data_IF_090906113467
#
_entry.id   IF_090906113467
#
_cell.length_a   1.000
_cell.length_b   1.000
_cell.length_c   1.000
_cell.angle_alpha   90.00
_cell.angle_beta   90.00
_cell.angle_gamma   90.00
#
_symmetry.space_group_name_H-M   'P 1'
#
loop_
_entity.id
_entity.type
_entity.pdbx_description
1 polymer ?
#
# COMPACT_ATOMS: atom_id res chain seq x y z
N UNK A 1 30.75 32.87 37.29
CA UNK A 1 30.27 32.91 36.14
C UNK A 1 30.64 32.06 35.22
N UNK A 2 29.13 31.03 34.86
CA UNK A 2 29.46 30.13 33.53
C UNK A 2 28.82 29.06 33.60
N UNK A 3 28.48 28.55 34.75
CA UNK A 3 27.82 26.82 34.67
C UNK A 3 26.40 26.31 34.02
N UNK A 4 25.75 27.64 34.49
CA UNK A 4 24.35 28.19 33.45
C UNK A 4 24.19 28.03 32.17
N UNK A 5 25.48 28.61 31.44
CA UNK A 5 25.48 28.99 29.89
C UNK A 5 25.71 27.71 29.32
N UNK A 6 26.60 26.98 29.61
CA UNK A 6 27.30 25.67 29.06
C UNK A 6 26.46 25.09 29.18
N UNK A 7 25.40 24.67 30.30
CA UNK A 7 24.39 23.89 29.89
C UNK A 7 23.32 24.09 29.44
N UNK A 8 23.06 25.25 29.13
CA UNK A 8 22.07 25.35 27.72
C UNK A 8 22.28 25.71 26.66
N UNK A 9 23.96 25.82 26.52
CA UNK A 9 24.73 25.51 25.54
C UNK A 9 24.93 23.98 24.95
N UNK A 10 24.98 23.21 25.49
CA UNK A 10 25.23 21.82 25.36
C UNK A 10 23.50 21.06 25.13
N UNK A 11 22.58 21.92 26.07
CA UNK A 11 21.11 21.53 25.40
C UNK A 11 20.79 21.96 23.95
N UNK A 12 20.94 23.18 23.89
CA UNK A 12 20.95 23.56 22.54
C UNK A 12 21.38 23.18 21.25
N UNK A 13 23.01 22.85 21.74
CA UNK A 13 23.84 21.77 20.81
C UNK A 13 22.93 20.29 20.11
N UNK A 14 22.44 19.91 21.74
CA UNK A 14 21.70 18.36 21.27
C UNK A 14 20.40 18.86 20.55
N UNK A 15 19.71 19.87 20.80
CA UNK A 15 18.56 19.77 20.04
C UNK A 15 18.85 19.97 18.37
N UNK A 16 20.13 20.79 18.07
CA UNK A 16 20.22 21.23 16.74
C UNK A 16 20.68 20.02 16.14
N UNK A 17 21.23 19.12 16.52
CA UNK A 17 21.80 17.60 16.23
C UNK A 17 20.50 16.91 15.85
N UNK A 18 19.90 16.88 16.88
CA UNK A 18 18.55 16.21 16.87
C UNK A 18 17.89 16.50 15.24
N UNK A 19 17.58 17.68 15.28
CA UNK A 19 17.09 18.41 14.20
C UNK A 19 17.37 18.07 12.91
N UNK A 20 18.78 18.33 12.89
CA UNK A 20 19.42 17.89 11.58
C UNK A 20 19.27 16.51 10.94
N UNK A 21 19.10 15.52 12.11
CA UNK A 21 18.60 13.61 11.58
C UNK A 21 17.16 13.72 11.01
N UNK A 22 15.87 14.59 11.44
CA UNK A 22 15.30 14.62 10.38
C UNK A 22 15.01 15.36 9.25
N UNK A 23 15.80 16.36 9.22
CA UNK A 23 15.96 16.41 7.66
C UNK A 23 16.43 15.46 6.55
N UNK A 24 17.30 14.76 6.91
CA UNK A 24 18.20 13.65 5.68
C UNK A 24 16.75 12.93 5.19
N UNK A 25 15.69 12.75 6.14
CA UNK A 25 14.74 11.35 5.93
C UNK A 25 13.34 12.15 5.06
N UNK A 26 13.52 13.54 4.49
CA UNK A 26 12.10 13.76 3.87
C UNK A 26 13.20 15.44 3.10
N UNK A 27 13.86 14.61 1.72
CA UNK A 27 13.96 15.76 0.99
C UNK A 27 15.20 15.80 0.08
N UNK A 28 14.95 14.83 -0.83
CA UNK A 28 15.91 14.27 -2.19
C UNK A 28 14.84 14.48 -3.62
N UNK A 29 14.78 15.69 -4.22
CA UNK A 29 14.36 15.77 -5.29
C UNK A 29 14.88 16.90 -5.53
N UNK A 30 16.30 17.01 -6.40
CA UNK A 30 16.83 17.58 -7.75
C UNK A 30 17.39 16.59 -8.62
N UNK A 31 16.85 16.27 -10.09
CA UNK A 31 17.23 15.62 -10.80
C UNK A 31 18.55 16.15 -11.50
N UNK A 32 19.37 14.74 -11.96
CA UNK A 32 20.09 14.73 -13.24
C UNK A 32 21.13 13.71 -13.34
N UNK A 33 21.43 12.39 -14.40
CA UNK A 33 22.01 11.83 -15.09
C UNK A 33 22.91 10.57 -14.40
N UNK A 34 22.10 9.44 -14.16
CA UNK A 34 22.68 8.36 -15.06
C UNK A 34 24.12 8.05 -14.24
N UNK A 35 23.55 6.89 -13.50
CA UNK A 35 24.69 5.43 -13.67
C UNK A 35 23.78 4.12 -13.40
N UNK A 36 24.52 3.86 -14.76
CA UNK A 36 23.77 2.09 -14.77
C UNK A 36 24.27 1.25 -13.55
N UNK A 37 23.56 1.18 -12.56
CA UNK A 37 23.66 -0.18 -11.83
C UNK A 37 23.23 -1.01 -11.61
N UNK A 38 23.17 -2.17 -12.36
CA UNK A 38 22.60 -3.19 -12.63
C UNK A 38 22.60 -3.93 -11.03
N UNK A 39 21.24 -3.76 -10.46
CA UNK A 39 21.39 -4.79 -9.48
C UNK A 39 19.84 -5.62 -9.51
N UNK A 40 20.16 -6.95 -9.97
CA UNK A 40 19.41 -7.43 -10.49
C UNK A 40 18.43 -8.39 -9.89
N UNK A 41 17.26 -7.92 -9.36
CA UNK A 41 16.23 -8.57 -8.43
C UNK A 41 15.55 -9.16 -8.96
N UNK A 42 15.41 -10.86 -8.56
CA UNK A 42 14.16 -11.10 -9.19
C UNK A 42 13.24 -11.32 -8.75
N UNK A 43 13.24 -10.11 -8.61
CA UNK A 43 10.93 -9.79 -8.44
C UNK A 43 11.17 -8.60 -9.28
N UNK A 44 10.17 -8.51 -10.46
CA UNK A 44 10.23 -7.65 -11.46
C UNK A 44 9.63 -6.13 -11.03
N UNK A 45 11.08 -4.89 -11.39
CA UNK A 45 10.65 -4.42 -11.02
C UNK A 45 10.08 -3.02 -12.07
N UNK A 46 9.65 -3.65 -13.37
CA UNK A 46 8.72 -3.11 -14.13
C UNK A 46 7.43 -3.68 -13.79
N UNK A 47 6.78 -3.41 -13.17
CA UNK A 47 4.95 -2.95 -12.96
C UNK A 47 4.84 -1.58 -13.10
N UNK A 48 5.05 -1.03 -14.69
CA UNK A 48 5.14 0.18 -15.44
C UNK A 48 3.96 -0.28 -16.32
N UNK A 49 2.62 -0.57 -15.71
CA UNK A 49 1.47 -1.01 -16.26
C UNK A 49 1.29 0.78 -16.44
N UNK A 50 1.22 1.08 -18.06
CA UNK A 50 0.72 2.35 -18.65
C UNK A 50 -0.64 2.52 -18.17
N UNK A 51 -1.15 3.15 -17.74
CA UNK A 51 -2.53 3.48 -17.12
C UNK A 51 -3.32 3.27 -18.61
N UNK A 52 -3.69 2.30 -19.19
CA UNK A 52 -4.41 1.74 -20.09
C UNK A 52 -6.00 2.63 -20.46
N UNK A 53 -6.75 3.25 -21.43
CA UNK A 53 -7.48 3.52 -21.56
C UNK A 53 -8.69 2.80 -20.47
N UNK A 54 -9.41 3.21 -20.04
CA UNK A 54 -10.36 2.61 -18.62
C UNK A 54 -10.88 1.42 -19.18
N UNK A 55 -10.67 0.58 -18.60
CA UNK A 55 -10.60 -0.69 -19.32
C UNK A 55 -12.10 -1.28 -19.58
N UNK A 56 -12.95 -0.50 -18.44
CA UNK A 56 -14.55 -0.43 -18.60
C UNK A 56 -15.02 0.10 -17.10
N UNK A 57 -16.46 0.73 -17.26
CA UNK A 57 -16.93 1.19 -15.54
C UNK A 57 -17.62 -0.07 -15.14
N UNK A 58 -16.35 -0.86 -15.41
CA UNK A 58 -17.06 -2.52 -14.13
C UNK A 58 -17.39 -1.74 -12.61
N UNK A 59 -18.64 -2.47 -11.89
CA UNK A 59 -18.76 -2.22 -10.42
C UNK A 59 -17.98 -3.76 -9.67
N UNK A 60 -16.53 -3.44 -9.42
CA UNK A 60 -16.04 -4.04 -8.46
C UNK A 60 -16.10 -4.86 -6.73
N UNK A 61 -15.72 -5.67 -6.58
CA UNK A 61 -15.70 -5.51 -5.08
C UNK A 61 -14.38 -6.70 -4.85
N UNK A 62 -13.76 -6.28 -3.76
CA UNK A 62 -12.79 -7.16 -3.04
C UNK A 62 -13.08 -7.63 -1.80
N UNK A 63 -13.16 -8.93 -1.50
CA UNK A 63 -12.80 -9.55 -0.48
C UNK A 63 -11.24 -10.07 0.01
N UNK A 64 -11.18 -9.63 1.13
CA UNK A 64 -9.84 -9.91 1.37
C UNK A 64 -9.53 -10.40 2.88
N UNK A 65 -8.06 -11.35 3.43
CA UNK A 65 -8.12 -11.71 4.62
C UNK A 65 -7.30 -11.02 5.40
N UNK A 66 -6.55 -9.53 4.76
CA UNK A 66 -5.96 -8.49 5.94
C UNK A 66 -6.46 -7.13 5.54
N UNK A 67 -5.91 -6.22 5.53
CA UNK A 67 -6.39 -4.68 5.29
C UNK A 67 -5.81 -4.14 4.36
N UNK A 68 -6.90 -3.55 3.50
CA UNK A 68 -6.04 -2.76 2.57
C UNK A 68 -5.17 -2.25 2.52
N UNK A 69 -4.57 -1.52 4.06
CA UNK A 69 -3.33 -1.22 4.08
C UNK A 69 -2.13 -1.84 4.70
N UNK A 70 -1.98 -3.23 4.50
CA UNK A 70 -1.81 -4.23 5.50
C UNK A 70 0.04 -3.98 4.36
N UNK A 71 0.46 -3.21 3.84
CA UNK A 71 2.09 -2.94 2.97
C UNK A 71 2.61 -4.36 1.97
N UNK A 72 1.64 -5.13 1.71
CA UNK A 72 2.02 -6.76 1.28
C UNK A 72 1.03 -6.90 0.38
N UNK A 73 0.38 -8.25 0.79
CA UNK A 73 -0.31 -8.59 -0.10
C UNK A 73 -2.16 -8.21 -0.66
N UNK A 74 -2.99 -7.49 -0.01
CA UNK A 74 -3.99 -6.84 -0.66
C UNK A 74 -3.67 -5.56 -0.81
N UNK A 75 -2.94 -5.02 -0.13
CA UNK A 75 -2.47 -3.74 -0.40
C UNK A 75 -1.62 -3.79 -2.15
N UNK A 76 -0.95 -4.64 -2.59
CA UNK A 76 -1.20 -5.10 -3.81
C UNK A 76 -1.56 -4.94 -4.81
N UNK A 77 -3.24 -5.88 -4.40
CA UNK A 77 -4.65 -6.04 -5.58
C UNK A 77 -4.89 -4.48 -5.47
N UNK A 78 -4.83 -3.83 -3.98
CA UNK A 78 -5.83 -2.35 -4.32
C UNK A 78 -5.25 -1.72 -5.58
N UNK A 79 -3.70 -1.84 -5.18
CA UNK A 79 -3.14 -0.75 -5.76
C UNK A 79 -3.12 -1.15 -7.29
N UNK A 80 -2.94 -2.18 -7.74
CA UNK A 80 -3.35 -3.09 -9.25
C UNK A 80 -4.73 -2.18 -9.75
N UNK A 81 -5.77 -2.35 -9.24
CA UNK A 81 -7.03 -1.95 -9.34
C UNK A 81 -7.31 -0.70 -9.68
N UNK A 82 -6.64 0.28 -8.74
CA UNK A 82 -6.49 1.85 -8.79
C UNK A 82 -5.92 2.19 -9.69
N UNK A 83 -4.44 1.31 -10.46
CA UNK A 83 -3.34 1.51 -11.77
C UNK A 83 -4.59 1.08 -12.72
N UNK A 84 -5.41 0.47 -12.87
CA UNK A 84 -6.58 0.47 -13.99
C UNK A 84 -8.06 1.30 -13.84
N UNK A 85 -7.37 2.17 -12.94
CA UNK A 85 -8.93 3.63 -12.79
C UNK A 85 -9.94 2.82 -12.43
N UNK A 86 -9.65 1.66 -11.65
CA UNK A 86 -10.90 1.39 -11.16
C UNK A 86 -10.87 1.24 -9.30
N UNK A 87 -11.60 2.08 -8.69
CA UNK A 87 -12.09 2.18 -7.23
C UNK A 87 -13.10 1.21 -6.87
N UNK A 88 -12.48 -0.50 -6.00
CA UNK A 88 -13.34 -1.37 -5.83
C UNK A 88 -13.96 -0.99 -4.27
N UNK A 89 -14.86 -1.87 -4.31
CA UNK A 89 -15.61 -1.88 -2.67
C UNK A 89 -14.73 -2.86 -2.16
N UNK A 90 -14.29 -2.88 -0.65
CA UNK A 90 -13.63 -3.41 -0.23
C UNK A 90 -14.20 -4.57 1.26
N UNK A 91 -13.99 -5.52 1.41
CA UNK A 91 -14.08 -6.45 2.64
C UNK A 91 -12.22 -6.22 2.85
N UNK A 92 -12.34 -5.75 3.94
CA UNK A 92 -11.11 -5.81 4.60
C UNK A 92 -10.95 -7.60 6.14
N UNK A 93 -9.61 -7.59 6.43
CA UNK A 93 -9.78 -8.49 7.82
C UNK A 93 -10.68 -10.02 7.56
N UNK A 94 -11.10 -10.58 6.52
CA UNK A 94 -11.72 -11.25 6.46
C UNK A 94 -11.31 -12.87 6.77
N UNK A 95 -10.60 -12.89 7.86
CA UNK A 95 -9.69 -14.34 7.71
C UNK A 95 -10.32 -15.96 8.25
N UNK A 96 -12.02 -15.47 8.24
CA UNK A 96 -12.59 -16.43 8.57
C UNK A 96 -13.23 -16.93 7.53
N UNK A 97 -13.42 -18.11 6.65
CA UNK A 97 -13.88 -18.50 5.90
C UNK A 97 -15.58 -18.11 5.84
N UNK A 98 -16.01 -18.65 6.68
CA UNK A 98 -17.71 -18.24 6.65
C UNK A 98 -17.86 -17.40 6.39
N UNK A 99 -17.29 -16.12 6.97
CA UNK A 99 -17.66 -14.38 7.05
C UNK A 99 -17.65 -14.23 5.74
N UNK A 100 -16.36 -14.35 5.42
CA UNK A 100 -15.75 -13.85 3.43
C UNK A 100 -17.04 -14.53 2.99
N UNK A 101 -17.27 -15.76 2.81
CA UNK A 101 -18.60 -16.65 1.77
C UNK A 101 -19.80 -15.13 2.49
N UNK A 102 -20.04 -14.50 3.43
CA UNK A 102 -21.21 -14.47 3.10
C UNK A 102 -21.23 -12.45 2.58
N UNK A 103 -19.92 -11.83 2.81
CA UNK A 103 -19.62 -11.00 1.74
C UNK A 103 -19.91 -11.23 0.83
N UNK A 104 -19.07 -12.34 -0.38
CA UNK A 104 -19.25 -12.45 -1.39
C UNK A 104 -20.34 -12.52 -1.86
N UNK A 105 -21.27 -13.63 -1.15
CA UNK A 105 -22.81 -13.42 -1.49
C UNK A 105 -23.67 -12.41 -1.11
N UNK A 106 -23.05 -11.72 -0.01
CA UNK A 106 -23.83 -9.94 -0.50
C UNK A 106 -23.49 -9.47 -1.39
N UNK A 107 -22.25 -9.03 -1.88
CA UNK A 107 -22.18 -8.27 -3.02
C UNK A 107 -22.51 -9.09 -4.94
N UNK A 108 -22.61 -10.44 -4.58
CA UNK A 108 -23.76 -10.60 -5.71
C UNK A 108 -24.79 -10.38 -5.87
N UNK A 109 -25.38 -10.28 -4.36
CA UNK A 109 -26.58 -9.96 -4.44
C UNK A 109 -27.03 -8.43 -4.63
N UNK A 110 -26.18 -7.74 -4.51
CA UNK A 110 -26.01 -6.41 -4.40
C UNK A 110 -25.70 -6.35 -6.32
N UNK A 111 -25.40 -7.04 -6.94
CA UNK A 111 -25.44 -6.61 -8.29
C UNK A 111 -23.50 -6.07 -8.47
N UNK A 112 -22.86 -6.65 -7.91
CA UNK A 112 -21.30 -6.55 -8.38
C UNK A 112 -21.00 -7.11 -9.44
N UNK A 113 -20.58 -6.28 -10.62
CA UNK A 113 -19.99 -7.16 -11.71
C UNK A 113 -18.67 -8.10 -11.52
N UNK A 114 -18.18 -7.66 -10.70
CA UNK A 114 -16.79 -8.59 -10.69
C UNK A 114 -16.76 -8.49 -8.86
N UNK A 115 -16.41 -9.44 -8.42
CA UNK A 115 -16.50 -10.35 -7.23
C UNK A 115 -14.51 -10.57 -7.06
N UNK A 116 -13.89 -10.25 -6.51
CA UNK A 116 -12.36 -10.69 -6.00
C UNK A 116 -12.34 -11.43 -4.90
N UNK A 117 -12.06 -12.29 -5.07
CA UNK A 117 -11.72 -13.30 -3.80
C UNK A 117 -10.73 -13.34 -3.44
N UNK A 118 -9.52 -12.43 -2.89
CA UNK A 118 -8.36 -12.02 -2.60
C UNK A 118 -7.95 -13.17 -1.62
N UNK A 119 -7.60 -14.70 -1.78
CA UNK A 119 -6.83 -15.43 -0.37
C UNK A 119 -7.41 -16.71 -0.63
N UNK A 120 -6.53 -17.60 -0.33
CA UNK A 120 -6.18 -19.07 -1.19
C UNK A 120 -6.94 -20.01 -0.07
N UNK A 121 -7.40 -18.99 1.19
CA UNK A 121 -8.04 -20.10 2.39
C UNK A 121 -9.56 -20.46 1.63
N UNK A 122 -9.90 -19.39 0.59
CA UNK A 122 -11.52 -18.86 -0.02
C UNK A 122 -11.59 -20.14 -1.00
N UNK A 123 -11.04 -20.88 -0.90
CA UNK A 123 -11.66 -21.98 -2.36
C UNK A 123 -12.80 -22.85 -1.55
N UNK A 124 -12.79 -22.69 -0.52
CA UNK A 124 -14.24 -23.63 0.17
C UNK A 124 -15.67 -23.14 0.15
N UNK A 125 -14.77 -21.37 -0.03
CA UNK A 125 -16.02 -20.43 1.23
C UNK A 125 -17.71 -20.70 0.25
N UNK A 126 -17.37 -21.00 -1.17
CA UNK A 126 -18.69 -21.75 -1.65
C UNK A 126 -18.66 -23.30 -2.09
N UNK A 127 -18.24 -23.68 -1.54
CA UNK A 127 -18.53 -25.30 -2.08
C UNK A 127 -19.74 -26.09 -1.26
#
# INVERSE_FOLDING_TARGET
>A
MNTTKSRRLMTLLTALLALSMFAAACGGSDEAESATGTATSECGTDNSVTKGEKVTDLSVAVVAPSDSQDLAFTQSMIDSLTRLGIEPQVTDGTFQVEVAADAIRSYAADGIEVVIVHGTQYGGSLA
#
